data_IF_611147906213
#
_entry.id   IF_611147906213
#
_cell.length_a   1.000
_cell.length_b   1.000
_cell.length_c   1.000
_cell.angle_alpha   90.00
_cell.angle_beta   90.00
_cell.angle_gamma   90.00
#
_symmetry.space_group_name_H-M   'P 1'
#
loop_
_entity.id
_entity.type
_entity.pdbx_description
1 polymer ?
#
# COMPACT_ATOMS: atom_id res chain seq x y z
N UNK A 1 -40.97 10.99 13.81
CA UNK A 1 -40.02 10.18 12.80
C UNK A 1 -38.73 11.09 12.71
N UNK A 2 -37.80 10.80 12.89
CA UNK A 2 -36.29 11.53 12.79
C UNK A 2 -35.33 10.92 12.22
N UNK A 3 -35.37 11.30 10.98
CA UNK A 3 -34.30 10.37 9.66
C UNK A 3 -33.49 11.04 10.01
N UNK A 4 -32.36 9.47 10.14
CA UNK A 4 -31.60 9.14 9.75
C UNK A 4 -30.66 10.72 9.07
N UNK A 5 -29.22 10.44 10.24
CA UNK A 5 -27.96 11.58 9.92
C UNK A 5 -26.66 10.37 10.05
N UNK A 6 -26.89 9.20 9.10
CA UNK A 6 -25.58 8.40 8.72
C UNK A 6 -24.83 9.14 8.03
N UNK A 7 -23.14 9.08 8.68
CA UNK A 7 -21.80 9.09 8.42
C UNK A 7 -21.45 10.34 7.45
N UNK A 8 -21.00 11.76 8.07
CA UNK A 8 -20.09 12.37 7.44
C UNK A 8 -18.77 13.12 7.72
N UNK A 9 -18.37 12.47 8.46
CA UNK A 9 -16.78 12.84 9.02
C UNK A 9 -15.70 12.12 7.88
N UNK A 10 -16.10 12.38 6.45
CA UNK A 10 -15.04 11.62 5.91
C UNK A 10 -13.59 12.30 6.21
N UNK A 11 -13.25 11.17 6.93
CA UNK A 11 -11.84 10.86 7.44
C UNK A 11 -10.41 10.59 5.84
N UNK A 12 -10.80 12.19 5.69
CA UNK A 12 -9.69 12.52 4.70
C UNK A 12 -8.14 12.44 4.91
N UNK A 13 -7.64 11.28 5.43
CA UNK A 13 -6.55 10.91 5.58
C UNK A 13 -6.02 10.01 3.98
N UNK A 14 -4.77 9.58 3.81
CA UNK A 14 -4.54 9.05 2.89
C UNK A 14 -5.27 7.21 2.88
N UNK A 15 -5.69 6.24 1.74
CA UNK A 15 -6.24 5.35 1.88
C UNK A 15 -5.34 4.04 2.19
N UNK A 16 -5.71 3.55 2.84
CA UNK A 16 -4.83 2.84 3.79
C UNK A 16 -4.35 1.52 2.81
N UNK A 17 -3.23 0.35 3.05
CA UNK A 17 -2.44 -0.56 2.42
C UNK A 17 -2.10 -1.41 3.10
N UNK A 18 -1.89 -2.42 3.13
CA UNK A 18 -1.37 -4.12 3.92
C UNK A 18 -0.77 -5.30 2.44
N UNK A 19 0.35 -5.75 3.65
CA UNK A 19 1.15 -6.36 2.50
C UNK A 19 0.20 -7.84 3.30
N UNK A 20 -0.44 -8.67 2.56
CA UNK A 20 -0.47 -9.90 2.88
C UNK A 20 0.41 -11.04 2.95
N UNK A 21 0.57 -11.75 3.98
CA UNK A 21 1.59 -13.01 4.91
C UNK A 21 0.66 -13.83 4.87
N UNK A 22 1.85 -14.73 5.16
CA UNK A 22 0.70 -16.19 5.67
C UNK A 22 0.22 -15.96 7.25
N UNK A 23 0.67 -15.03 7.60
CA UNK A 23 0.30 -15.24 8.99
C UNK A 23 -0.52 -13.66 9.37
N UNK A 24 -0.67 -13.16 8.06
CA UNK A 24 -2.19 -12.04 8.55
C UNK A 24 -1.94 -10.50 7.36
N UNK A 25 -1.84 -9.83 8.09
CA UNK A 25 -1.87 -8.33 7.38
C UNK A 25 -1.11 -7.42 8.22
N UNK A 26 0.20 -7.32 7.14
CA UNK A 26 1.27 -6.26 7.69
C UNK A 26 0.72 -4.40 7.36
N UNK A 27 0.59 -3.63 7.84
CA UNK A 27 0.27 -2.35 7.64
C UNK A 27 1.79 -1.51 6.46
N UNK A 28 0.81 -0.85 6.23
CA UNK A 28 2.07 0.16 4.82
C UNK A 28 2.16 1.48 5.40
N UNK A 29 3.36 1.62 5.73
CA UNK A 29 3.34 3.67 6.31
C UNK A 29 3.35 4.30 4.99
N UNK A 30 2.72 5.34 4.96
CA UNK A 30 2.07 6.24 3.90
C UNK A 30 3.68 7.71 4.25
N UNK A 31 4.51 7.32 3.23
CA UNK A 31 5.34 8.59 2.86
C UNK A 31 4.61 9.92 2.67
N UNK A 32 4.15 9.87 1.38
CA UNK A 32 3.33 10.98 1.31
C UNK A 32 2.15 10.98 0.37
N UNK A 33 1.22 11.72 0.36
CA UNK A 33 0.22 11.71 -0.27
C UNK A 33 -0.24 12.75 -0.80
N UNK A 34 -1.69 13.15 -1.93
CA UNK A 34 -2.58 13.86 -2.12
C UNK A 34 -4.21 13.07 -2.58
N UNK A 35 -5.01 13.65 -1.95
CA UNK A 35 -6.07 12.49 -1.86
C UNK A 35 -7.56 14.02 -1.92
N UNK A 36 -7.87 13.58 -3.20
CA UNK A 36 -9.03 14.49 -2.95
C UNK A 36 -8.32 16.08 -3.09
N UNK A 37 -9.12 17.52 -2.19
CA UNK A 37 -8.41 18.51 -2.00
C UNK A 37 -7.15 18.36 -1.09
N UNK A 38 -6.94 16.96 -0.54
CA UNK A 38 -5.93 17.44 1.11
C UNK A 38 -4.48 16.88 0.10
N UNK A 39 -3.26 17.28 0.65
CA UNK A 39 -2.22 16.43 0.72
C UNK A 39 -1.51 16.33 2.31
N UNK A 40 -0.41 14.97 2.51
CA UNK A 40 0.19 15.25 3.53
C UNK A 40 1.67 14.46 3.00
N UNK A 41 2.62 15.16 3.99
CA UNK A 41 3.95 14.16 3.86
C UNK A 41 4.74 13.87 4.93
N UNK A 42 3.58 12.73 6.08
CA UNK A 42 4.14 12.38 7.22
C UNK A 42 5.30 11.83 7.56
N UNK A 43 6.16 10.96 6.44
CA UNK A 43 7.74 10.66 6.53
C UNK A 43 8.17 9.53 7.45
N UNK A 44 6.85 8.64 7.29
CA UNK A 44 6.16 7.53 8.37
C UNK A 44 7.31 6.07 7.58
N UNK A 45 7.94 5.81 8.57
CA UNK A 45 8.57 4.37 8.28
C UNK A 45 7.44 3.40 8.93
N UNK A 46 7.67 2.26 8.17
CA UNK A 46 6.63 1.03 8.86
C UNK A 46 7.75 0.29 9.99
N UNK A 47 6.91 0.71 10.92
CA UNK A 47 7.12 -0.14 12.54
C UNK A 47 7.51 -1.41 12.12
N UNK A 48 6.76 -2.19 11.58
CA UNK A 48 6.24 -3.52 10.97
C UNK A 48 6.90 -4.24 9.73
N UNK A 49 7.57 -5.68 10.28
CA UNK A 49 8.36 -5.86 8.29
C UNK A 49 7.28 -7.10 8.44
N UNK A 50 6.81 -7.61 6.73
CA UNK A 50 6.31 -8.25 5.90
C UNK A 50 7.32 -9.31 5.92
N UNK A 51 7.05 -10.44 5.85
CA UNK A 51 8.02 -12.10 5.64
C UNK A 51 7.36 -12.86 4.36
N UNK A 52 7.75 -13.00 3.64
CA UNK A 52 7.94 -13.80 2.92
C UNK A 52 8.13 -14.66 2.38
N UNK A 53 8.29 -16.03 1.43
CA UNK A 53 9.24 -17.08 0.94
C UNK A 53 10.05 -16.74 -0.44
N UNK A 54 10.88 -16.38 -0.89
CA UNK A 54 11.49 -16.74 -1.93
C UNK A 54 11.08 -17.20 -3.14
N UNK A 55 10.84 -16.92 -4.40
CA UNK A 55 9.82 -16.86 -5.19
C UNK A 55 8.23 -17.33 -4.98
N UNK A 56 7.67 -17.12 -3.94
CA UNK A 56 6.22 -16.27 -3.51
C UNK A 56 5.97 -15.65 -4.18
N UNK A 57 4.95 -16.05 -4.09
CA UNK A 57 4.12 -14.26 -4.82
C UNK A 57 3.84 -13.59 -3.31
N UNK A 58 3.92 -12.12 -3.16
CA UNK A 58 3.97 -10.74 -2.43
C UNK A 58 2.55 -10.41 -2.84
N UNK A 59 1.89 -9.91 -1.83
CA UNK A 59 0.26 -9.32 -2.18
C UNK A 59 0.23 -7.94 -1.19
N UNK A 60 -0.39 -6.63 -2.33
CA UNK A 60 -0.51 -5.78 -1.46
C UNK A 60 -1.73 -5.22 -1.94
N UNK A 61 -2.65 -5.23 -0.87
CA UNK A 61 -4.09 -5.05 -0.97
C UNK A 61 -4.15 -3.48 0.08
N UNK A 62 -4.97 -2.99 -1.28
CA UNK A 62 -5.09 -1.39 -1.28
C UNK A 62 -6.69 -1.24 -0.93
N UNK A 63 -7.12 -0.18 -0.53
CA UNK A 63 -8.35 0.03 0.36
C UNK A 63 -8.93 0.78 -1.40
N UNK A 64 -8.43 0.60 -2.46
CA UNK A 64 -8.99 1.42 -3.76
C UNK A 64 -8.37 1.07 -5.13
N UNK A 65 -9.40 0.60 -6.27
CA UNK A 65 -8.98 -0.21 -7.28
C UNK A 65 -7.56 1.18 -8.11
N UNK A 66 -6.30 0.86 -8.22
CA UNK A 66 -5.49 1.70 -9.13
C UNK A 66 -5.58 2.09 -10.24
N UNK A 67 -5.44 3.16 -10.79
CA UNK A 67 -4.76 3.15 -12.19
C UNK A 67 -3.67 3.03 -12.90
N UNK A 68 -2.85 3.34 -11.74
CA UNK A 68 -1.42 2.58 -12.11
C UNK A 68 -0.85 2.55 -10.55
N UNK A 69 0.14 1.93 -10.61
CA UNK A 69 1.30 0.98 -9.98
C UNK A 69 2.52 1.47 -9.75
N UNK A 70 3.55 1.06 -9.00
CA UNK A 70 4.66 1.10 -8.98
C UNK A 70 5.46 0.41 -7.70
N UNK A 71 6.24 -0.26 -7.46
CA UNK A 71 7.00 -1.34 -6.58
C UNK A 71 8.66 -1.23 -7.18
N UNK A 72 9.41 -0.67 -5.90
CA UNK A 72 10.60 -1.29 -5.81
C UNK A 72 10.73 -2.35 -4.38
N UNK A 73 11.97 -2.71 -4.65
CA UNK A 73 12.19 -2.97 -3.33
C UNK A 73 13.96 -2.86 -3.16
N UNK A 74 14.73 -2.73 -2.10
CA UNK A 74 15.91 -2.41 -2.05
C UNK A 74 15.74 -1.21 -3.49
N UNK A 75 15.15 -0.51 -3.50
CA UNK A 75 15.29 0.69 -4.64
C UNK A 75 15.50 -0.05 -6.16
N UNK A 76 15.38 -1.39 -6.62
CA UNK A 76 15.32 -1.97 -7.43
C UNK A 76 13.31 -2.11 -8.00
N UNK A 77 12.84 -1.71 -9.18
CA UNK A 77 11.67 -2.12 -9.48
C UNK A 77 11.59 -3.86 -9.88
N UNK A 78 10.11 -3.80 -9.36
CA UNK A 78 9.89 -5.69 -9.79
C UNK A 78 8.65 -5.42 -10.61
N UNK A 79 8.62 -6.38 -11.89
CA UNK A 79 7.85 -6.87 -12.24
C UNK A 79 6.06 -7.35 -11.33
N UNK A 80 5.17 -6.30 -11.88
CA UNK A 80 3.93 -6.31 -10.85
C UNK A 80 2.84 -6.94 -12.17
N UNK A 81 2.22 -7.45 -11.03
CA UNK A 81 0.76 -7.69 -11.50
C UNK A 81 -0.60 -7.02 -11.15
N UNK A 82 -1.26 -6.62 -11.44
CA UNK A 82 -2.27 -6.11 -10.74
C UNK A 82 -3.59 -6.95 -11.39
N UNK A 83 -4.45 -7.34 -10.06
CA UNK A 83 -6.08 -7.40 -10.10
C UNK A 83 -7.03 -6.70 -9.03
N UNK A 84 -7.55 -5.71 -10.00
CA UNK A 84 -8.58 -5.12 -8.60
C UNK A 84 -7.87 -4.01 -7.93
N UNK A 85 -8.22 -4.46 -6.74
CA UNK A 85 -7.20 -3.50 -5.95
C UNK A 85 -5.97 -4.18 -4.90
N UNK A 86 -5.77 -5.55 -5.46
CA UNK A 86 -4.63 -6.21 -5.33
C UNK A 86 -3.59 -6.24 -6.57
N UNK A 87 -2.16 -5.74 -5.76
CA UNK A 87 -0.67 -5.24 -6.55
C UNK A 87 0.00 -7.23 -5.90
N UNK A 88 0.61 -7.66 -7.15
CA UNK A 88 1.24 -9.00 -6.77
C UNK A 88 2.37 -8.99 -8.04
N UNK A 89 3.79 -9.50 -7.05
CA UNK A 89 4.84 -9.82 -7.30
C UNK A 89 5.29 -10.57 -7.03
N UNK A 90 6.37 -11.38 -7.94
CA UNK A 90 7.17 -12.83 -6.80
C UNK A 90 8.67 -12.48 -6.22
N UNK A 91 8.35 -12.98 -5.13
CA UNK A 91 9.49 -12.21 -4.16
C UNK A 91 10.88 -13.01 -4.34
N UNK A 92 11.70 -11.75 -4.94
CA UNK A 92 13.12 -12.33 -5.22
C UNK A 92 14.45 -11.53 -4.57
N UNK A 93 14.33 -10.50 -3.61
CA UNK A 93 14.71 -9.26 -2.81
C UNK A 93 14.22 -9.25 -1.49
N UNK A 94 15.12 -8.62 -0.58
CA UNK A 94 14.82 -8.58 0.72
C UNK A 94 15.05 -7.05 0.72
N UNK A 95 14.31 -5.99 1.85
CA UNK A 95 14.80 -4.77 1.81
C UNK A 95 13.88 -3.83 2.03
N UNK A 96 13.55 -2.56 2.17
CA UNK A 96 13.07 -1.55 2.17
C UNK A 96 12.03 -1.26 0.96
N UNK A 97 10.68 -1.09 1.01
CA UNK A 97 9.91 -1.65 -0.04
C UNK A 97 9.05 0.10 -0.23
N UNK A 98 9.08 0.08 -1.64
CA UNK A 98 8.26 1.46 -2.08
C UNK A 98 7.43 1.32 -2.93
N UNK A 99 5.97 1.96 -2.40
CA UNK A 99 4.86 1.68 -3.61
C UNK A 99 4.61 3.04 -3.66
N UNK A 100 4.56 3.52 -5.07
CA UNK A 100 3.79 4.39 -5.73
C UNK A 100 2.40 4.10 -6.17
N UNK A 101 1.19 4.85 -6.04
CA UNK A 101 -0.10 4.37 -6.40
C UNK A 101 -0.87 5.06 -6.84
N UNK A 102 -1.49 5.19 -7.82
CA UNK A 102 -2.12 6.41 -8.27
C UNK A 102 -3.69 5.88 -8.17
N UNK A 103 -4.63 6.77 -8.02
CA UNK A 103 -6.05 6.11 -7.95
C UNK A 103 -6.94 7.58 -8.80
N UNK A 104 -8.16 6.97 -8.84
CA UNK A 104 -9.28 7.71 -9.38
C UNK A 104 -9.53 9.33 -8.69
N UNK A 105 -8.69 9.70 -6.68
CA UNK A 105 -9.00 10.65 -6.39
C UNK A 105 -7.71 11.52 -6.25
N UNK A 106 -6.88 10.84 -6.74
CA UNK A 106 -5.19 11.20 -6.13
C UNK A 106 -3.98 10.00 -6.62
N UNK A 107 -2.79 10.24 -5.53
CA UNK A 107 -1.68 9.37 -5.04
C UNK A 107 -1.61 9.03 -4.03
N UNK A 108 -0.73 8.40 -3.86
CA UNK A 108 0.11 7.75 -2.55
C UNK A 108 0.88 7.28 -2.26
N UNK A 109 2.08 7.27 -1.44
CA UNK A 109 3.27 6.73 -1.76
C UNK A 109 3.33 5.72 -0.93
N UNK A 110 3.63 4.77 -0.33
CA UNK A 110 3.51 4.10 0.78
C UNK A 110 5.12 3.53 0.64
N UNK A 111 5.43 3.04 2.23
CA UNK A 111 6.79 2.11 2.63
C UNK A 111 6.41 1.42 3.71
N UNK A 112 7.74 0.50 3.30
CA UNK A 112 7.31 -0.78 4.34
C UNK A 112 8.58 -1.95 4.49
N UNK A 113 8.88 -2.79 4.94
CA UNK A 113 10.28 -3.57 5.04
C UNK A 113 9.59 -4.88 4.34
N UNK A 114 10.34 -5.99 3.52
CA UNK A 114 10.07 -7.00 3.07
C UNK A 114 11.19 -8.10 3.35
N UNK A 115 11.02 -8.88 4.24
CA UNK A 115 12.33 -9.70 4.52
C UNK A 115 11.63 -11.55 3.66
N UNK A 116 12.83 -11.54 2.69
CA UNK A 116 12.49 -12.95 2.27
C UNK A 116 13.67 -13.66 2.89
N UNK A 117 12.80 -15.39 2.44
CA UNK A 117 13.65 -16.05 3.24
C UNK A 117 13.36 -17.37 2.48
#
# INVERSE_FOLDING_TARGET
MLVLAIVLAALAGPPHAYVATASGHVPLAVSSWCWGPRCGAPIAASARTAIARRGTAVEVQLAFVPKSARVAVAGAPVKLTRHGDVLTWIASRAGGMTISVTGAKGWVIYVGRLVVR
#
